data_IF_165852221874
#
_entry.id   IF_165852221874
#
_cell.length_a   1.000
_cell.length_b   1.000
_cell.length_c   1.000
_cell.angle_alpha   90.00
_cell.angle_beta   90.00
_cell.angle_gamma   90.00
#
_symmetry.space_group_name_H-M   'P 1'
#
loop_
_entity.id
_entity.type
_entity.pdbx_description
1 polymer ?
#
# COMPACT_ATOMS: atom_id res chain seq x y z
N UNK A 1 49.88 -18.88 -10.32
CA UNK A 1 49.37 -19.91 -9.74
C UNK A 1 49.57 -19.73 -8.15
N UNK A 2 48.77 -19.20 -7.30
CA UNK A 2 47.03 -19.43 -7.18
C UNK A 2 46.60 -18.39 -7.24
N UNK A 3 45.03 -18.17 -7.25
CA UNK A 3 43.96 -17.67 -7.36
C UNK A 3 43.85 -17.36 -5.99
N UNK A 4 42.96 -16.88 -5.26
CA UNK A 4 41.83 -16.59 -4.19
C UNK A 4 41.83 -15.46 -3.93
N UNK A 5 41.49 -14.37 -4.49
CA UNK A 5 39.53 -14.10 -4.45
C UNK A 5 39.26 -14.48 -3.07
N UNK A 6 38.90 -13.49 -2.19
CA UNK A 6 37.56 -13.21 -1.51
C UNK A 6 37.58 -12.16 -0.87
N UNK A 7 36.89 -11.26 -2.02
CA UNK A 7 36.06 -9.84 -1.09
C UNK A 7 34.79 -10.01 -1.33
N UNK A 8 34.32 -10.73 -0.28
CA UNK A 8 33.09 -10.67 0.39
C UNK A 8 32.07 -9.26 0.03
N UNK A 9 31.56 -9.20 -1.19
CA UNK A 9 30.74 -8.51 -0.98
C UNK A 9 29.27 -8.84 -0.66
N UNK A 10 28.93 -7.98 0.58
CA UNK A 10 28.10 -8.91 0.98
C UNK A 10 26.62 -7.62 0.10
N UNK A 11 26.36 -8.12 -0.78
CA UNK A 11 25.54 -7.44 -1.52
C UNK A 11 24.04 -8.08 -0.76
N UNK A 12 23.59 -7.62 0.21
CA UNK A 12 22.29 -7.71 1.16
C UNK A 12 21.60 -7.33 -0.31
N UNK A 13 20.86 -8.35 -0.83
CA UNK A 13 19.81 -8.42 -1.47
C UNK A 13 18.76 -8.19 -0.37
N UNK A 14 18.13 -6.83 -1.00
CA UNK A 14 17.05 -6.59 -0.04
C UNK A 14 15.78 -7.18 -0.77
N UNK A 15 15.71 -8.35 -0.05
CA UNK A 15 14.38 -9.04 -0.61
C UNK A 15 13.42 -8.50 -0.25
N UNK A 16 13.05 -7.52 -1.21
CA UNK A 16 11.46 -7.01 -1.32
C UNK A 16 10.60 -8.21 -0.78
N UNK A 17 10.35 -8.80 0.50
CA UNK A 17 8.97 -9.41 1.03
C UNK A 17 8.15 -9.12 0.50
N UNK A 18 7.75 -10.01 -0.79
CA UNK A 18 6.38 -9.72 -1.34
C UNK A 18 5.66 -10.09 -0.48
N UNK A 19 4.91 -9.61 -0.27
CA UNK A 19 3.34 -10.04 0.82
C UNK A 19 3.10 -11.28 -0.08
N UNK A 20 2.58 -12.16 0.40
CA UNK A 20 2.77 -13.44 -0.12
C UNK A 20 0.35 -13.42 -0.24
N UNK A 21 -0.12 -12.90 -1.39
CA UNK A 21 -1.30 -13.00 -1.59
C UNK A 21 -1.78 -14.51 -2.05
N UNK A 22 -2.79 -14.60 -2.10
CA UNK A 22 -3.38 -15.68 -2.65
C UNK A 22 -3.60 -14.91 -4.14
N UNK A 23 -3.85 -16.19 -4.84
CA UNK A 23 -4.78 -15.86 -6.61
C UNK A 23 -5.84 -14.67 -6.11
N UNK A 24 -6.78 -15.25 -5.14
CA UNK A 24 -8.13 -14.74 -5.04
C UNK A 24 -8.12 -13.53 -4.68
N UNK A 25 -7.12 -13.40 -3.42
CA UNK A 25 -6.79 -11.89 -2.96
C UNK A 25 -6.28 -10.60 -4.21
N UNK A 26 -5.34 -11.62 -5.08
CA UNK A 26 -4.44 -10.50 -6.07
C UNK A 26 -5.76 -10.41 -6.84
N UNK A 27 -6.69 -10.97 -7.44
CA UNK A 27 -7.91 -11.16 -8.53
C UNK A 27 -8.97 -9.82 -7.66
N UNK A 28 -8.93 -10.13 -6.62
CA UNK A 28 -10.14 -9.13 -5.64
C UNK A 28 -9.48 -7.61 -6.35
N UNK A 29 -8.11 -7.17 -5.64
CA UNK A 29 -7.16 -6.40 -5.52
C UNK A 29 -7.52 -5.52 -7.19
N UNK A 30 -7.19 -6.23 -8.06
CA UNK A 30 -6.78 -6.19 -9.57
C UNK A 30 -8.93 -5.56 -9.78
N UNK A 31 -9.82 -6.13 -9.54
CA UNK A 31 -11.17 -6.13 -10.15
C UNK A 31 -11.28 -4.57 -9.18
N UNK A 32 -10.89 -4.35 -7.81
CA UNK A 32 -11.19 -2.78 -7.28
C UNK A 32 -10.32 -2.02 -7.58
N UNK A 33 -9.35 -2.26 -8.30
CA UNK A 33 -8.60 -1.10 -8.83
C UNK A 33 -8.92 -0.69 -10.11
N UNK A 34 -9.37 -1.90 -10.82
CA UNK A 34 -10.09 -1.57 -12.30
C UNK A 34 -11.64 -0.76 -12.29
N UNK A 35 -12.23 -0.92 -11.00
CA UNK A 35 -13.36 -0.73 -11.01
C UNK A 35 -12.93 1.02 -10.25
N UNK A 36 -12.08 1.69 -9.84
CA UNK A 36 -11.83 2.70 -9.21
C UNK A 36 -11.01 3.76 -10.35
N UNK A 37 -9.80 3.19 -10.94
CA UNK A 37 -9.60 3.39 -12.26
C UNK A 37 -10.45 3.97 -13.50
N UNK A 38 -11.65 3.42 -13.60
CA UNK A 38 -12.89 3.50 -14.07
C UNK A 38 -13.76 4.97 -13.44
N UNK A 39 -13.16 5.02 -12.22
CA UNK A 39 -14.44 5.62 -11.34
C UNK A 39 -13.88 7.58 -11.25
N UNK A 40 -12.85 7.16 -11.10
CA UNK A 40 -11.64 8.70 -11.02
C UNK A 40 -11.81 9.35 -12.47
N UNK A 41 -11.34 8.24 -13.33
CA UNK A 41 -10.98 8.52 -14.59
C UNK A 41 -9.67 8.85 -14.39
N UNK A 42 -8.44 8.07 -14.02
CA UNK A 42 -7.30 8.09 -13.86
C UNK A 42 -6.84 6.68 -15.07
N UNK A 43 -5.13 6.74 -15.22
CA UNK A 43 -4.31 6.17 -15.95
C UNK A 43 -4.43 4.58 -15.26
N UNK A 44 -3.86 3.48 -15.76
CA UNK A 44 -3.24 2.08 -14.99
C UNK A 44 -2.03 2.91 -14.34
N UNK A 45 -1.38 3.19 -15.38
CA UNK A 45 -0.37 3.68 -15.08
C UNK A 45 0.48 5.00 -14.51
N UNK A 46 -1.01 5.90 -13.97
CA UNK A 46 -0.94 6.68 -12.34
C UNK A 46 -0.96 5.46 -11.15
N UNK A 47 -2.13 5.13 -11.65
CA UNK A 47 -2.60 3.37 -10.68
C UNK A 47 -1.09 2.72 -9.81
N UNK A 48 -0.21 2.52 -11.24
CA UNK A 48 0.81 1.53 -11.11
C UNK A 48 1.81 2.46 -10.04
N UNK A 49 2.22 3.58 -10.91
CA UNK A 49 2.97 4.94 -9.74
C UNK A 49 2.38 4.94 -8.69
N UNK A 50 1.44 5.20 -8.25
CA UNK A 50 0.72 5.33 -6.56
C UNK A 50 1.35 3.80 -5.89
N UNK A 51 0.60 2.92 -6.73
CA UNK A 51 1.35 1.26 -5.82
C UNK A 51 3.01 1.16 -5.36
N UNK A 52 3.68 2.28 -6.72
CA UNK A 52 4.99 2.17 -6.57
C UNK A 52 5.83 3.36 -5.90
N UNK A 53 4.91 4.09 -4.91
CA UNK A 53 5.70 4.98 -3.96
C UNK A 53 6.27 6.20 -4.69
N UNK A 54 5.24 6.31 -5.68
CA UNK A 54 5.21 7.91 -6.03
C UNK A 54 4.51 8.38 -6.03
N UNK A 55 4.83 10.06 -5.03
CA UNK A 55 3.76 9.99 -4.01
C UNK A 55 4.14 11.67 -4.08
N UNK A 56 4.94 12.01 -5.20
CA UNK A 56 5.46 13.40 -5.37
C UNK A 56 4.29 14.04 -6.44
N UNK A 57 3.40 15.43 -6.23
CA UNK A 57 3.04 16.09 -7.47
C UNK A 57 1.58 15.06 -7.68
N UNK A 58 0.86 14.07 -7.15
CA UNK A 58 -0.19 13.46 -7.30
C UNK A 58 -1.28 14.77 -7.26
N UNK A 59 -1.83 14.15 -8.52
CA UNK A 59 -3.23 14.71 -8.96
C UNK A 59 -4.76 14.47 -8.45
N UNK A 60 -5.19 15.29 -7.70
CA UNK A 60 -6.54 15.19 -6.93
C UNK A 60 -7.36 13.73 -6.73
N UNK A 61 -7.27 13.56 -8.68
CA UNK A 61 -8.04 11.93 -8.87
C UNK A 61 -7.39 10.79 -8.46
N UNK A 62 -6.24 10.51 -8.60
CA UNK A 62 -5.45 9.75 -8.06
C UNK A 62 -5.70 9.52 -6.59
N UNK A 63 -5.94 10.87 -5.91
CA UNK A 63 -5.55 10.44 -4.29
C UNK A 63 -7.47 10.25 -4.19
N UNK A 64 -7.92 10.33 -5.03
CA UNK A 64 -9.36 9.64 -4.91
C UNK A 64 -9.59 8.30 -4.67
N UNK A 65 -8.76 7.53 -6.37
CA UNK A 65 -8.78 6.32 -6.66
C UNK A 65 -7.83 5.67 -5.05
N UNK A 66 -6.94 7.00 -4.66
CA UNK A 66 -6.75 5.66 -2.90
C UNK A 66 -7.92 5.64 -2.14
N UNK A 67 -8.97 6.69 -1.97
CA UNK A 67 -10.04 6.67 -1.32
C UNK A 67 -10.96 5.56 -1.79
N UNK A 68 -11.21 5.50 -3.07
CA UNK A 68 -12.06 4.35 -3.47
C UNK A 68 -11.45 3.24 -3.22
N UNK A 69 -9.97 2.64 -3.84
CA UNK A 69 -9.26 1.63 -3.73
C UNK A 69 -9.92 0.73 -2.21
N UNK A 70 -9.13 1.74 -1.27
CA UNK A 70 -9.34 1.51 0.11
C UNK A 70 -10.76 1.22 0.69
N UNK A 71 -11.64 2.35 0.36
CA UNK A 71 -13.11 1.99 0.92
C UNK A 71 -14.00 0.39 -0.10
N UNK A 72 -13.63 0.42 -1.31
CA UNK A 72 -13.76 -1.28 -2.02
C UNK A 72 -12.76 -2.01 -1.10
N UNK A 73 -12.34 -1.81 -0.69
CA UNK A 73 -11.34 -3.03 0.05
C UNK A 73 -11.47 -3.16 1.69
N UNK A 74 -12.21 -2.38 1.49
CA UNK A 74 -13.07 -2.50 3.14
C UNK A 74 -12.33 -1.84 4.50
N UNK A 75 -10.99 -1.15 4.27
CA UNK A 75 -10.35 -0.92 4.81
C UNK A 75 -10.28 1.07 5.42
N UNK A 76 -10.89 1.22 4.61
CA UNK A 76 -11.55 2.76 4.77
C UNK A 76 -12.94 3.32 4.56
N UNK A 77 -14.11 3.74 5.53
CA UNK A 77 -15.37 3.87 5.11
C UNK A 77 -15.16 5.67 5.35
N UNK A 78 -15.74 6.66 4.90
CA UNK A 78 -15.57 8.40 4.89
C UNK A 78 -15.05 8.86 5.44
N UNK A 79 -13.09 8.22 4.89
CA UNK A 79 -11.97 9.26 5.72
C UNK A 79 -11.63 8.47 6.85
N UNK A 80 -12.40 7.58 7.25
CA UNK A 80 -12.00 6.58 8.78
C UNK A 80 -11.64 5.47 8.11
N UNK A 81 -10.51 5.18 8.69
CA UNK A 81 -9.35 3.65 8.51
C UNK A 81 -10.40 2.91 9.34
N UNK A 82 -10.49 1.54 8.92
CA UNK A 82 -10.83 0.56 9.74
C UNK A 82 -10.22 -0.32 10.10
N UNK A 83 -9.01 -0.25 11.42
CA UNK A 83 -7.98 -0.49 11.95
C UNK A 83 -8.21 -2.47 12.09
N UNK A 84 -9.50 -3.22 12.70
CA UNK A 84 -9.71 -4.48 12.65
C UNK A 84 -9.63 -4.85 11.13
N UNK A 85 -9.99 -4.52 10.23
CA UNK A 85 -9.83 -4.89 8.52
C UNK A 85 -9.05 -4.61 8.00
N UNK A 86 -7.84 -4.31 8.67
CA UNK A 86 -6.69 -3.53 8.41
C UNK A 86 -5.96 -4.62 8.99
N UNK A 87 -5.78 -5.05 9.76
CA UNK A 87 -5.11 -5.64 10.69
C UNK A 87 -5.62 -7.39 10.61
N UNK A 88 -6.86 -7.68 9.86
CA UNK A 88 -7.28 -9.23 9.24
C UNK A 88 -6.65 -9.38 8.20
N UNK A 89 -6.23 -8.45 7.35
CA UNK A 89 -6.04 -8.62 6.08
C UNK A 89 -4.54 -8.21 5.60
N UNK A 90 -3.66 -7.92 6.86
CA UNK A 90 -1.94 -7.99 6.66
C UNK A 90 -1.51 -8.58 7.52
N UNK A 91 -2.30 -8.72 8.74
CA UNK A 91 -1.82 -9.58 10.19
C UNK A 91 -1.21 -10.99 9.57
N UNK A 92 -1.93 -11.60 8.82
CA UNK A 92 -1.30 -12.97 8.07
C UNK A 92 -0.34 -12.98 7.26
N UNK A 93 0.24 -11.69 6.54
CA UNK A 93 0.92 -11.66 5.30
C UNK A 93 2.38 -10.79 6.15
N UNK A 94 1.94 -9.76 6.58
CA UNK A 94 2.73 -8.82 7.49
C UNK A 94 3.27 -9.38 8.67
N UNK A 95 2.34 -10.03 9.44
CA UNK A 95 2.95 -10.04 11.01
C UNK A 95 2.30 -9.55 12.08
N UNK A 96 1.15 -9.73 12.55
CA UNK A 96 -0.06 -8.82 13.86
C UNK A 96 0.91 -7.59 14.28
N UNK A 97 2.00 -8.26 15.35
CA UNK A 97 2.84 -6.85 15.91
C UNK A 97 3.14 -6.21 14.92
N UNK A 98 3.92 -6.42 13.80
CA UNK A 98 4.26 -5.09 13.04
C UNK A 98 3.27 -4.30 12.32
N UNK A 99 1.98 -5.14 12.13
CA UNK A 99 0.43 -3.98 11.64
C UNK A 99 -0.15 -3.51 12.70
N UNK A 100 0.01 -3.40 14.11
CA UNK A 100 -0.28 -2.89 15.09
C UNK A 100 0.53 -1.42 15.30
N UNK A 101 1.75 -1.96 15.23
CA UNK A 101 2.94 -0.70 15.20
C UNK A 101 3.09 0.30 14.20
N UNK A 102 2.80 -0.04 13.11
CA UNK A 102 2.28 0.77 11.83
C UNK A 102 0.96 1.42 12.27
N UNK A 103 -0.23 0.93 12.82
CA UNK A 103 -1.44 1.37 12.85
C UNK A 103 -1.48 2.65 14.20
N UNK A 104 0.00 2.41 15.08
CA UNK A 104 0.00 2.95 15.89
C UNK A 104 0.66 4.45 15.71
N UNK A 105 0.79 4.36 14.78
CA UNK A 105 1.73 5.63 13.78
C UNK A 105 1.20 6.68 12.59
N UNK A 106 -0.15 4.87 11.84
CA UNK A 106 -0.42 5.66 10.52
C UNK A 106 -1.86 6.21 11.10
N UNK A 107 -2.78 5.36 11.56
CA UNK A 107 -4.31 5.72 11.37
C UNK A 107 -5.01 6.64 12.15
N UNK A 108 -3.53 7.42 12.92
CA UNK A 108 -4.48 8.90 13.24
C UNK A 108 -4.34 10.31 12.34
N UNK A 109 -3.48 9.78 10.84
CA UNK A 109 -3.52 10.68 9.84
C UNK A 109 -4.64 11.15 9.27
N UNK A 110 -4.96 12.54 8.84
CA UNK A 110 -5.72 13.19 8.59
C UNK A 110 -4.79 13.93 7.43
N UNK A 111 -6.06 13.85 6.11
CA UNK A 111 -6.09 15.06 5.58
C UNK A 111 -7.01 16.34 5.11
N UNK A 112 -7.22 16.91 4.25
CA UNK A 112 -7.52 18.39 3.87
C UNK A 112 -9.38 17.51 3.66
N UNK A 113 -9.70 16.69 3.29
CA UNK A 113 -10.93 15.58 2.45
C UNK A 113 -10.63 14.59 2.79
N UNK A 114 -11.78 13.53 2.28
CA UNK A 114 -11.95 12.12 1.98
C UNK A 114 -10.49 11.64 1.22
N UNK A 115 -10.40 11.97 0.28
CA UNK A 115 -9.58 11.55 -0.81
C UNK A 115 -8.27 12.05 -0.42
N UNK A 116 -7.65 12.92 0.31
CA UNK A 116 -6.34 13.04 0.72
C UNK A 116 -6.08 12.54 1.73
N UNK A 117 -6.69 12.05 3.04
CA UNK A 117 -7.15 11.59 4.24
C UNK A 117 -6.60 9.78 3.60
N UNK A 118 -7.01 9.08 2.75
CA UNK A 118 -6.54 8.02 2.28
C UNK A 118 -5.84 7.65 1.94
N UNK A 119 -4.86 8.94 0.95
CA UNK A 119 -3.68 8.78 -0.10
C UNK A 119 -2.41 9.45 1.31
N UNK A 120 -2.76 10.33 2.37
CA UNK A 120 -1.56 10.11 3.28
C UNK A 120 -1.83 9.23 4.18
N UNK A 121 -2.87 8.25 4.25
CA UNK A 121 -2.85 7.12 5.14
C UNK A 121 -2.23 6.05 4.19
N UNK A 122 -2.33 5.81 2.56
CA UNK A 122 -1.84 5.23 2.15
C UNK A 122 -0.20 5.66 2.12
N UNK A 123 0.12 6.54 1.65
CA UNK A 123 1.86 6.74 2.33
C UNK A 123 2.05 6.09 3.01
N UNK A 124 1.63 7.13 4.15
CA UNK A 124 1.92 6.35 5.72
C UNK A 124 2.34 5.06 5.75
N UNK A 125 1.33 3.81 5.35
CA UNK A 125 1.70 2.53 5.70
C UNK A 125 2.73 1.80 4.53
N UNK A 126 2.86 2.58 3.14
CA UNK A 126 3.87 2.24 2.42
C UNK A 126 4.98 2.55 3.05
N UNK A 127 5.95 3.63 3.84
CA UNK A 127 6.63 3.99 4.13
C UNK A 127 6.75 3.33 5.07
N UNK A 128 6.03 2.58 5.91
CA UNK A 128 6.20 1.63 6.98
C UNK A 128 6.42 -0.05 6.24
N UNK A 129 6.38 -0.03 5.45
CA UNK A 129 6.33 -1.50 4.44
C UNK A 129 5.27 -2.42 4.77
N UNK A 130 4.32 -1.53 4.77
CA UNK A 130 3.00 -2.07 4.72
C UNK A 130 1.87 -1.67 3.86
N UNK A 131 1.56 -2.65 2.54
CA UNK A 131 0.81 -1.72 1.53
C UNK A 131 -0.38 -2.45 1.67
N UNK A 132 -1.04 -1.05 1.77
CA UNK A 132 -2.95 -1.35 1.81
C UNK A 132 -3.09 -1.50 0.39
#
# INVERSE_FOLDING_TARGET
>A
MKFLIVLVACVALVAAEELKLSDEQKAKARENAAACIAQEGITKEQAQALRGGSFDGVDAKVKCFANCFLEKSGLLVDGQIKPEVVLEKLGPVAGVDKVKAIQAKCDSVKGADKCDTAFQLYQCYHKNNAQL
#
